data_IF_876544267263
#
_entry.id   IF_876544267263
#
_cell.length_a   1.000
_cell.length_b   1.000
_cell.length_c   1.000
_cell.angle_alpha   90.00
_cell.angle_beta   90.00
_cell.angle_gamma   90.00
#
_symmetry.space_group_name_H-M   'P 1'
#
loop_
_entity.id
_entity.type
_entity.pdbx_description
1 polymer ?
#
# COMPACT_ATOMS: atom_id res chain seq x y z
N UNK A 1 6.10 -0.93 4.29
CA UNK A 1 7.44 -2.08 5.16
C UNK A 1 7.63 -2.10 6.13
N UNK A 2 7.12 -3.01 7.08
CA UNK A 2 7.40 -3.35 8.18
C UNK A 2 8.95 -3.98 8.48
N UNK A 3 10.10 -3.44 9.06
CA UNK A 3 11.79 -3.11 9.22
C UNK A 3 11.68 -4.54 10.60
N UNK A 4 11.47 -6.12 9.85
CA UNK A 4 12.04 -6.56 10.63
C UNK A 4 13.47 -6.08 11.97
N UNK A 5 13.46 -6.18 12.94
CA UNK A 5 14.53 -5.88 13.71
C UNK A 5 15.30 -7.44 14.83
N UNK A 6 16.05 -7.59 15.11
CA UNK A 6 16.66 -8.22 16.26
C UNK A 6 17.83 -7.74 17.00
N UNK A 7 17.90 -8.37 17.71
CA UNK A 7 18.39 -8.00 19.57
C UNK A 7 20.24 -8.03 18.90
N UNK A 8 20.61 -7.17 19.18
CA UNK A 8 22.36 -7.38 19.29
C UNK A 8 22.89 -8.38 19.75
N UNK A 9 23.27 -9.70 19.70
CA UNK A 9 24.54 -10.59 20.18
C UNK A 9 24.71 -9.88 21.73
N UNK A 10 25.31 -8.98 21.63
CA UNK A 10 26.02 -8.11 22.97
C UNK A 10 25.10 -7.86 23.60
N UNK A 11 23.55 -8.07 23.61
CA UNK A 11 22.16 -7.56 24.43
C UNK A 11 21.69 -8.46 24.65
N UNK A 12 20.97 -9.84 24.08
CA UNK A 12 21.05 -11.29 24.36
C UNK A 12 20.17 -11.54 25.61
N UNK A 13 21.59 -11.62 26.35
CA UNK A 13 21.60 -12.11 27.81
C UNK A 13 21.05 -10.82 28.52
N UNK A 14 21.35 -9.61 28.35
CA UNK A 14 20.47 -8.53 28.89
C UNK A 14 18.63 -8.48 29.05
N UNK A 15 18.45 -8.69 27.57
CA UNK A 15 17.08 -8.74 27.80
C UNK A 15 16.60 -10.37 28.09
N UNK A 16 17.11 -10.98 28.23
CA UNK A 16 16.78 -12.31 29.17
C UNK A 16 17.06 -12.32 30.12
N UNK A 17 18.11 -11.59 31.11
CA UNK A 17 17.59 -11.11 32.37
C UNK A 17 16.61 -10.14 32.60
N UNK A 18 16.56 -9.35 31.96
CA UNK A 18 15.21 -8.45 31.97
C UNK A 18 14.12 -8.94 32.47
N UNK A 19 13.69 -10.32 31.74
CA UNK A 19 12.63 -10.96 31.92
C UNK A 19 11.98 -11.08 33.48
N UNK A 20 12.69 -11.67 33.84
CA UNK A 20 12.51 -11.82 35.57
C UNK A 20 12.41 -10.82 36.22
N UNK A 21 13.25 -9.79 35.78
CA UNK A 21 13.22 -8.74 36.67
C UNK A 21 12.00 -7.31 36.30
N UNK A 22 11.11 -7.80 35.15
CA UNK A 22 10.22 -6.56 34.99
C UNK A 22 8.74 -7.25 35.22
N UNK A 23 9.23 -8.84 36.23
CA UNK A 23 7.61 -9.15 36.78
C UNK A 23 7.14 -10.04 36.16
N UNK A 24 7.83 -10.60 34.93
CA UNK A 24 7.27 -11.73 33.84
C UNK A 24 8.11 -12.80 34.33
N UNK A 25 7.72 -14.25 35.00
CA UNK A 25 8.16 -15.35 35.19
C UNK A 25 8.50 -16.32 34.27
N UNK A 26 7.99 -16.10 33.47
CA UNK A 26 8.01 -16.88 31.62
C UNK A 26 7.61 -16.17 30.83
N UNK A 27 8.31 -16.65 29.27
CA UNK A 27 7.90 -16.09 28.44
C UNK A 27 6.45 -16.33 27.64
N UNK A 28 6.07 -16.99 28.59
CA UNK A 28 4.53 -17.31 27.94
C UNK A 28 3.44 -16.03 28.42
N UNK A 29 4.10 -15.93 29.97
CA UNK A 29 3.61 -14.55 30.81
C UNK A 29 3.83 -13.15 30.08
N UNK A 30 5.05 -12.86 29.57
CA UNK A 30 5.53 -11.87 28.77
C UNK A 30 4.72 -11.72 27.05
N UNK A 31 4.39 -12.64 26.88
CA UNK A 31 3.62 -12.84 25.28
C UNK A 31 2.25 -12.77 25.74
N UNK A 32 1.86 -13.56 26.55
CA UNK A 32 0.19 -13.17 26.83
C UNK A 32 0.22 -11.45 27.40
N UNK A 33 1.12 -10.93 28.31
CA UNK A 33 1.37 -9.72 28.75
C UNK A 33 1.60 -8.14 27.51
N UNK A 34 2.00 -8.59 26.61
CA UNK A 34 1.73 -7.81 25.28
C UNK A 34 1.05 -8.52 23.95
N UNK A 35 0.34 -9.61 24.25
CA UNK A 35 -1.09 -9.71 23.52
C UNK A 35 -0.53 -10.53 22.13
N UNK A 36 0.98 -10.73 22.08
CA UNK A 36 1.81 -11.58 20.99
C UNK A 36 1.63 -13.01 20.82
N UNK A 37 2.13 -13.49 20.12
CA UNK A 37 2.52 -15.19 19.75
C UNK A 37 3.92 -15.71 20.50
N UNK A 38 3.53 -16.74 21.29
CA UNK A 38 4.82 -16.76 21.97
C UNK A 38 5.96 -17.09 21.14
N UNK A 39 6.01 -17.62 19.72
CA UNK A 39 6.89 -17.56 18.97
C UNK A 39 7.71 -15.92 18.78
N UNK A 40 6.98 -15.83 18.78
CA UNK A 40 7.15 -14.00 18.33
C UNK A 40 8.17 -13.49 19.64
N UNK A 41 7.77 -13.91 20.79
CA UNK A 41 8.41 -13.18 22.00
C UNK A 41 9.95 -14.71 22.12
N UNK A 42 9.65 -15.75 21.62
CA UNK A 42 11.11 -16.69 21.29
C UNK A 42 11.66 -15.88 20.53
N UNK A 43 11.44 -15.60 19.59
CA UNK A 43 12.47 -15.06 18.68
C UNK A 43 13.23 -13.90 18.71
N UNK A 44 12.60 -13.04 19.85
CA UNK A 44 13.25 -11.38 20.04
C UNK A 44 14.23 -12.15 21.25
N UNK A 45 13.86 -12.79 22.22
CA UNK A 45 14.69 -13.52 23.23
C UNK A 45 15.70 -14.22 22.54
N UNK A 46 15.97 -14.73 21.56
CA UNK A 46 16.59 -15.58 20.88
C UNK A 46 17.41 -14.84 19.69
N UNK A 47 17.09 -13.28 19.49
CA UNK A 47 18.14 -12.43 18.97
C UNK A 47 17.71 -12.68 17.67
N UNK A 48 16.55 -13.14 17.08
CA UNK A 48 15.89 -13.66 15.59
C UNK A 48 15.06 -12.23 15.09
N UNK A 49 15.18 -11.83 13.70
CA UNK A 49 14.57 -11.18 13.30
C UNK A 49 12.71 -11.18 14.05
N UNK A 50 11.93 -9.97 14.30
CA UNK A 50 11.07 -9.66 15.04
C UNK A 50 10.41 -8.59 14.08
N UNK A 51 9.21 -8.34 13.61
CA UNK A 51 8.39 -7.16 13.35
C UNK A 51 8.63 -6.15 14.20
N UNK A 52 8.73 -4.95 13.35
CA UNK A 52 9.26 -3.64 13.89
C UNK A 52 8.48 -2.84 15.18
N UNK A 53 6.91 -3.02 15.28
CA UNK A 53 6.27 -2.63 16.21
C UNK A 53 6.24 -3.49 17.50
N UNK A 54 6.08 -4.95 16.59
CA UNK A 54 6.39 -6.34 17.99
C UNK A 54 7.43 -6.19 18.59
N UNK A 55 8.91 -5.61 18.38
CA UNK A 55 10.05 -5.50 18.66
C UNK A 55 9.99 -4.29 19.84
N UNK A 56 9.68 -2.96 19.15
CA UNK A 56 9.35 -1.86 20.24
C UNK A 56 8.64 -2.50 21.64
N UNK A 57 7.17 -2.83 20.81
CA UNK A 57 6.29 -3.51 22.15
C UNK A 57 7.31 -3.87 23.25
N UNK A 58 7.46 -5.50 22.59
CA UNK A 58 8.61 -6.66 23.42
C UNK A 58 9.87 -5.69 24.55
N UNK A 59 9.99 -4.64 23.66
CA UNK A 59 11.63 -4.04 24.56
C UNK A 59 10.72 -2.93 25.53
N UNK A 60 9.91 -2.44 25.30
CA UNK A 60 9.55 -1.31 26.78
C UNK A 60 8.69 -2.12 27.48
N UNK A 61 8.07 -3.67 26.94
CA UNK A 61 7.71 -4.11 28.12
C UNK A 61 8.20 -4.70 29.11
N UNK A 62 10.13 -5.04 28.46
CA UNK A 62 11.04 -5.47 29.14
C UNK A 62 12.14 -4.16 29.74
N UNK A 63 11.24 -2.84 29.83
CA UNK A 63 12.34 -1.48 30.20
C UNK A 63 13.75 -1.54 29.23
N UNK A 64 13.52 -2.25 27.96
CA UNK A 64 14.90 -1.49 27.06
C UNK A 64 14.60 -0.76 26.40
N UNK A 65 15.53 0.41 26.12
CA UNK A 65 15.41 0.97 24.97
C UNK A 65 15.91 0.47 23.90
N UNK A 66 14.84 0.15 22.65
CA UNK A 66 15.21 -0.95 21.69
C UNK A 66 16.16 -0.11 20.51
N UNK A 67 16.41 1.13 20.75
CA UNK A 67 17.91 2.17 19.64
C UNK A 67 18.59 1.31 20.22
N UNK A 68 19.10 0.63 21.46
CA UNK A 68 20.26 0.53 21.77
C UNK A 68 20.39 -1.04 21.52
N UNK A 69 19.24 -2.07 22.09
CA UNK A 69 19.44 -3.07 22.20
C UNK A 69 19.28 -3.60 20.66
N UNK A 70 18.96 -2.97 19.39
CA UNK A 70 18.73 -3.08 18.13
C UNK A 70 20.12 -3.00 17.73
N UNK A 71 20.54 -4.84 16.42
CA UNK A 71 21.44 -4.64 15.91
C UNK A 71 21.43 -3.92 14.83
N UNK A 72 22.88 -2.29 14.64
CA UNK A 72 22.77 -1.66 14.00
C UNK A 72 23.77 -2.02 12.64
N UNK A 73 23.77 -3.12 12.20
CA UNK A 73 24.82 -3.86 11.35
C UNK A 73 23.51 -3.87 9.98
N UNK A 74 24.12 -2.72 9.03
CA UNK A 74 23.63 -2.63 7.78
C UNK A 74 24.13 -4.47 7.05
N UNK A 75 22.78 -5.34 6.51
CA UNK A 75 23.24 -6.18 5.87
C UNK A 75 24.48 -6.98 5.36
N UNK A 76 25.15 -7.99 5.71
CA UNK A 76 26.10 -9.04 5.38
C UNK A 76 25.60 -10.13 5.93
N UNK A 77 25.24 -11.38 4.69
CA UNK A 77 24.56 -12.54 4.87
C UNK A 77 25.51 -13.38 4.53
N UNK A 78 25.12 -14.53 4.83
CA UNK A 78 25.17 -16.25 4.92
C UNK A 78 24.37 -16.98 5.39
N UNK A 79 23.53 -17.25 4.11
CA UNK A 79 22.33 -18.84 3.97
C UNK A 79 21.36 -18.54 3.85
N UNK A 80 21.19 -18.75 2.27
CA UNK A 80 20.13 -19.34 1.95
C UNK A 80 18.54 -19.26 2.46
N UNK A 81 17.67 -18.57 2.95
CA UNK A 81 16.69 -17.76 2.63
C UNK A 81 16.61 -17.22 1.59
N UNK A 82 15.81 -17.66 0.14
CA UNK A 82 15.29 -16.54 -0.47
C UNK A 82 14.54 -15.82 0.38
N UNK A 83 14.15 -14.40 0.08
CA UNK A 83 13.11 -14.11 1.03
C UNK A 83 12.14 -14.35 0.31
N UNK A 84 11.05 -14.96 0.77
CA UNK A 84 9.83 -16.04 0.69
C UNK A 84 8.72 -14.90 0.74
N UNK A 85 8.74 -13.89 0.04
CA UNK A 85 7.65 -13.42 -0.03
C UNK A 85 6.58 -13.76 -0.21
N UNK A 86 5.32 -13.86 0.71
CA UNK A 86 4.16 -15.15 0.91
C UNK A 86 3.42 -14.07 -0.67
N UNK A 87 3.02 -15.41 -1.34
CA UNK A 87 2.30 -15.24 -2.54
C UNK A 87 0.77 -14.41 -2.44
N UNK A 88 0.46 -15.29 -1.00
CA UNK A 88 -0.85 -14.33 -0.89
C UNK A 88 -0.54 -13.32 0.49
N UNK A 89 -1.07 -12.03 -0.14
CA UNK A 89 -1.06 -10.58 0.98
C UNK A 89 -2.27 -10.19 1.23
N UNK A 90 -2.38 -9.89 2.19
CA UNK A 90 -3.60 -9.98 3.51
C UNK A 90 -3.58 -8.31 4.32
N UNK A 91 -4.03 -7.58 4.06
CA UNK A 91 -4.32 -6.19 4.68
C UNK A 91 -3.66 -5.09 4.72
N UNK A 92 -2.44 -5.42 3.83
CA UNK A 92 -1.35 -4.07 3.26
C UNK A 92 -1.67 -4.00 1.53
N UNK A 93 -1.47 -2.64 1.12
CA UNK A 93 -1.70 -2.82 -0.66
C UNK A 93 -0.40 -3.53 -0.86
N UNK A 94 -0.40 -4.09 -2.36
CA UNK A 94 0.33 -4.72 -3.03
C UNK A 94 1.29 -3.84 -3.38
N UNK A 95 2.47 -3.91 -3.62
CA UNK A 95 3.52 -3.00 -4.15
C UNK A 95 4.60 -3.32 -4.83
N UNK A 96 4.53 -4.92 -4.96
CA UNK A 96 5.34 -5.55 -5.73
C UNK A 96 4.43 -5.99 -7.34
N UNK A 97 5.22 -5.15 -8.56
CA UNK A 97 4.48 -5.87 -9.69
C UNK A 97 3.73 -7.27 -9.97
N UNK A 98 4.77 -8.12 -9.44
CA UNK A 98 4.17 -9.57 -9.72
C UNK A 98 3.30 -10.06 -8.90
N UNK A 99 3.44 -9.56 -8.18
CA UNK A 99 2.11 -9.77 -7.02
C UNK A 99 0.45 -9.08 -6.70
N UNK A 100 0.60 -8.28 -8.13
CA UNK A 100 -0.29 -7.19 -8.52
C UNK A 100 -1.37 -8.22 -9.58
N UNK A 101 -2.60 -9.14 -9.56
CA UNK A 101 -3.53 -9.55 -10.72
C UNK A 101 -4.62 -8.69 -11.27
N UNK A 102 -5.36 -9.10 -11.91
CA UNK A 102 -6.18 -8.51 -12.79
C UNK A 102 -6.62 -6.93 -13.10
N UNK A 103 -7.31 -6.24 -13.46
CA UNK A 103 -7.52 -4.97 -13.33
C UNK A 103 -7.35 -4.65 -15.28
N UNK A 104 -6.88 -5.32 -16.21
CA UNK A 104 -5.97 -5.50 -16.96
C UNK A 104 -7.25 -4.10 -18.13
N UNK A 105 -8.13 -4.39 -17.79
CA UNK A 105 -9.42 -3.20 -18.65
C UNK A 105 -9.27 -1.81 -17.93
N UNK A 106 -8.86 -1.81 -17.01
CA UNK A 106 -8.85 -0.47 -16.08
C UNK A 106 -6.93 0.13 -16.41
N UNK A 107 -6.39 -0.61 -16.19
CA UNK A 107 -4.89 -0.34 -16.49
C UNK A 107 -4.78 0.07 -18.05
N UNK A 108 -5.35 -0.35 -18.93
CA UNK A 108 -5.00 -0.14 -20.03
C UNK A 108 -6.01 1.36 -20.53
N UNK A 109 -7.65 1.33 -19.82
CA UNK A 109 -7.59 2.85 -19.96
C UNK A 109 -7.00 3.98 -19.10
N UNK A 110 -6.67 3.69 -18.17
CA UNK A 110 -5.84 4.64 -17.42
C UNK A 110 -3.92 5.08 -17.76
N UNK A 111 -3.69 4.37 -18.54
CA UNK A 111 -2.33 3.97 -19.16
C UNK A 111 -2.51 5.46 -21.11
N UNK A 112 -3.53 4.99 -21.71
CA UNK A 112 -4.44 5.59 -22.23
C UNK A 112 -4.51 6.96 -22.25
N UNK A 113 -4.51 7.71 -20.70
CA UNK A 113 -4.96 8.79 -20.90
C UNK A 113 -3.76 9.68 -20.34
N UNK A 114 -2.64 8.81 -20.22
CA UNK A 114 -1.25 9.36 -20.21
C UNK A 114 -0.27 8.95 -21.26
N UNK A 115 -0.84 8.39 -22.08
CA UNK A 115 0.03 8.05 -23.35
C UNK A 115 0.10 9.11 -24.14
N UNK A 116 -0.33 10.49 -24.19
CA UNK A 116 -0.61 11.08 -25.28
C UNK A 116 -0.63 12.35 -24.36
N UNK A 117 0.05 13.87 -25.23
CA UNK A 117 -0.88 15.17 -24.42
C UNK A 117 -1.94 15.72 -24.81
N UNK A 118 -2.59 16.31 -24.28
CA UNK A 118 -2.64 16.62 -22.48
C UNK A 118 -2.89 15.75 -21.79
N UNK A 119 -2.00 15.23 -20.85
CA UNK A 119 -2.15 13.94 -19.76
C UNK A 119 -3.93 14.63 -19.01
N UNK A 120 -4.60 13.06 -19.21
CA UNK A 120 -6.02 13.37 -18.24
C UNK A 120 -6.32 12.88 -17.27
N UNK A 121 -6.75 13.49 -16.55
CA UNK A 121 -6.97 13.13 -15.00
C UNK A 121 -8.16 11.98 -14.73
N UNK A 122 -7.59 11.39 -13.85
CA UNK A 122 -8.78 10.03 -13.80
C UNK A 122 -8.90 10.02 -12.44
N UNK A 123 -10.28 9.38 -11.99
CA UNK A 123 -10.77 8.61 -10.71
C UNK A 123 -10.34 6.79 -10.46
N UNK A 124 -10.07 7.03 -9.59
CA UNK A 124 -10.56 5.57 -9.25
C UNK A 124 -11.45 5.10 -8.39
N UNK A 125 -12.52 4.96 -8.70
CA UNK A 125 -13.64 4.09 -7.18
C UNK A 125 -13.84 2.87 -7.03
N UNK A 126 -14.14 2.77 -5.70
CA UNK A 126 -14.45 1.20 -5.25
C UNK A 126 -14.74 1.04 -4.14
N UNK A 127 -15.16 -0.20 -3.20
CA UNK A 127 -15.12 -0.03 -1.56
C UNK A 127 -13.86 -0.23 -1.27
N UNK A 128 -13.91 -0.46 -0.14
CA UNK A 128 -12.74 -0.63 1.11
C UNK A 128 -12.62 -1.74 0.57
N UNK A 129 -10.95 -2.25 0.12
CA UNK A 129 -10.46 -3.49 0.22
C UNK A 129 -10.07 -3.87 -0.96
N UNK A 130 -10.97 -3.56 -1.73
CA UNK A 130 -11.09 -3.65 -3.19
C UNK A 130 -9.43 -3.31 -4.38
N UNK A 131 -8.47 -3.40 -3.76
CA UNK A 131 -7.41 -2.60 -4.09
C UNK A 131 -6.83 -1.55 -5.26
N UNK A 132 -7.39 -0.58 -3.89
CA UNK A 132 -7.13 1.28 -4.96
C UNK A 132 -6.00 1.27 -4.49
N UNK A 133 -5.51 1.34 -3.52
CA UNK A 133 -3.91 2.20 -3.33
C UNK A 133 -2.94 1.15 -3.82
N UNK A 134 -3.02 -0.07 -3.87
CA UNK A 134 -2.25 -1.44 -5.25
C UNK A 134 -2.17 -1.32 -6.21
N UNK A 135 -3.94 -0.33 -7.30
CA UNK A 135 -3.76 -0.42 -8.09
C UNK A 135 -2.89 0.90 -8.10
N UNK A 136 -2.52 2.15 -7.44
CA UNK A 136 -2.42 3.03 -7.87
C UNK A 136 -0.49 3.11 -7.40
N UNK A 137 -0.11 2.36 -6.35
CA UNK A 137 1.38 1.72 -6.82
C UNK A 137 1.69 1.11 -7.92
N UNK A 138 1.21 0.35 -8.26
CA UNK A 138 0.90 -0.93 -9.92
C UNK A 138 1.71 0.10 -10.61
N UNK A 139 0.56 1.11 -10.81
CA UNK A 139 0.67 2.35 -11.94
C UNK A 139 2.16 2.73 -11.79
N UNK A 140 2.25 3.63 -10.95
CA UNK A 140 3.65 4.32 -10.51
C UNK A 140 5.06 3.24 -10.88
N UNK A 141 4.80 2.01 -11.13
CA UNK A 141 6.12 0.91 -10.51
C UNK A 141 6.10 0.11 -12.09
N UNK A 142 4.81 0.11 -12.54
CA UNK A 142 5.20 -1.22 -13.26
C UNK A 142 5.97 -1.06 -14.87
N UNK A 143 5.60 0.13 -15.12
CA UNK A 143 6.36 0.83 -16.61
C UNK A 143 7.91 0.90 -16.14
N UNK A 144 8.44 0.97 -15.17
CA UNK A 144 9.76 0.65 -14.73
C UNK A 144 10.49 -0.10 -14.33
N UNK A 145 9.72 -1.18 -14.09
CA UNK A 145 9.79 -2.28 -13.32
C UNK A 145 11.04 -3.76 -13.95
N UNK A 146 12.34 -3.56 -13.04
CA UNK A 146 12.70 -4.90 -13.81
C UNK A 146 12.25 -6.14 -14.38
N UNK A 147 12.57 -6.97 -15.22
CA UNK A 147 12.43 -7.94 -15.53
C UNK A 147 11.81 -9.12 -14.66
N UNK A 148 12.93 -9.28 -13.57
CA UNK A 148 12.67 -10.08 -12.90
C UNK A 148 12.12 -9.80 -11.55
N UNK A 149 11.51 -8.69 -11.46
CA UNK A 149 9.81 -8.65 -10.82
C UNK A 149 9.02 -8.55 -11.31
N UNK A 150 9.17 -9.32 -12.49
CA UNK A 150 7.29 -9.43 -13.13
C UNK A 150 7.24 -10.83 -13.12
N UNK A 151 6.04 -10.86 -13.31
CA UNK A 151 5.29 -12.96 -13.78
C UNK A 151 5.79 -12.26 -15.32
N UNK A 152 6.08 -14.00 -15.65
CA UNK A 152 5.92 -14.15 -17.19
C UNK A 152 4.71 -13.61 -17.75
N UNK A 153 5.14 -13.25 -19.10
CA UNK A 153 4.19 -12.62 -20.01
C UNK A 153 2.63 -10.66 -19.31
N UNK A 154 3.93 -10.58 -18.34
CA UNK A 154 3.21 -9.32 -17.46
C UNK A 154 3.43 -8.04 -18.14
N UNK A 155 2.49 -7.76 -18.54
CA UNK A 155 2.74 -6.24 -19.87
C UNK A 155 3.41 -5.12 -18.67
N UNK A 156 4.49 -4.38 -18.98
CA UNK A 156 5.02 -3.30 -18.38
C UNK A 156 5.19 -2.21 -19.46
N UNK A 157 5.25 -2.23 -20.98
CA UNK A 157 5.17 -1.61 -21.67
C UNK A 157 3.75 -0.93 -22.26
N UNK A 158 3.37 -0.21 -21.17
CA UNK A 158 2.68 0.68 -21.15
C UNK A 158 2.84 2.13 -21.78
N UNK A 159 3.94 2.30 -21.48
CA UNK A 159 4.45 3.93 -22.14
C UNK A 159 5.89 3.56 -22.74
N UNK A 160 5.58 4.22 -23.92
CA UNK A 160 6.87 4.36 -24.82
C UNK A 160 8.13 5.13 -24.12
N UNK A 161 7.73 5.56 -23.55
CA UNK A 161 9.44 6.80 -22.98
C UNK A 161 9.18 6.66 -21.43
N UNK A 162 9.04 5.81 -20.81
CA UNK A 162 8.53 5.09 -18.79
C UNK A 162 9.51 6.33 -17.76
N UNK A 163 10.95 6.22 -18.23
CA UNK A 163 11.68 7.04 -17.77
C UNK A 163 11.28 8.68 -17.65
N UNK A 164 10.79 9.19 -18.58
CA UNK A 164 10.56 10.66 -18.37
C UNK A 164 9.64 10.88 -17.28
N UNK A 165 8.77 10.27 -17.11
CA UNK A 165 7.39 10.40 -16.41
C UNK A 165 7.93 10.43 -14.93
N UNK A 166 7.22 11.78 -14.23
CA UNK A 166 7.71 11.90 -12.38
C UNK A 166 6.16 11.58 -12.17
N UNK A 167 6.57 10.14 -11.26
CA UNK A 167 5.21 9.96 -10.03
C UNK A 167 5.40 9.74 -8.96
N UNK A 168 4.52 11.41 -8.39
CA UNK A 168 4.47 11.42 -6.84
C UNK A 168 3.34 10.54 -6.35
N UNK A 169 2.97 10.60 -5.00
CA UNK A 169 2.27 9.66 -4.48
C UNK A 169 2.21 10.30 -3.17
N UNK A 170 0.53 10.90 -3.22
CA UNK A 170 0.36 11.64 -2.04
C UNK A 170 -0.49 10.92 -1.19
N UNK A 171 -0.61 10.29 0.13
CA UNK A 171 -1.17 9.43 0.88
C UNK A 171 -2.10 10.39 2.06
N UNK A 172 -3.39 10.67 1.51
CA UNK A 172 -3.77 11.51 2.71
C UNK A 172 -3.99 10.72 4.56
N UNK A 173 -3.75 9.94 4.50
CA UNK A 173 -3.47 9.71 6.10
C UNK A 173 -2.25 9.62 6.60
N UNK A 174 -1.32 10.16 6.09
CA UNK A 174 -0.13 10.88 6.49
C UNK A 174 -0.70 12.28 6.82
N UNK A 175 -0.14 12.25 8.47
CA UNK A 175 -0.56 13.46 8.88
C UNK A 175 0.20 14.85 8.38
N UNK A 176 1.30 14.61 8.06
CA UNK A 176 2.46 15.62 7.39
C UNK A 176 1.60 16.12 6.10
N UNK A 177 0.70 15.39 5.27
CA UNK A 177 -0.26 15.93 4.09
C UNK A 177 -1.44 16.81 4.26
N UNK A 178 -1.60 17.04 5.95
CA UNK A 178 -2.52 17.55 6.18
C UNK A 178 -2.36 19.42 6.25
N UNK A 179 -0.65 19.21 6.45
CA UNK A 179 -0.53 21.22 6.47
C UNK A 179 -0.34 21.40 4.32
N UNK A 180 -1.16 22.56 4.23
CA UNK A 180 -0.41 22.92 2.86
C UNK A 180 0.93 23.05 2.52
N UNK A 181 1.27 23.76 3.39
CA UNK A 181 2.84 24.32 3.16
C UNK A 181 3.76 22.69 2.65
N UNK A 182 3.59 21.69 3.71
CA UNK A 182 4.27 20.60 3.88
C UNK A 182 3.45 19.70 2.21
N UNK A 183 2.51 19.90 2.20
CA UNK A 183 2.03 19.22 1.20
C UNK A 183 2.59 19.83 -0.59
N UNK A 184 3.02 21.06 -0.62
CA UNK A 184 3.50 21.83 -1.86
C UNK A 184 4.87 21.28 -1.74
N UNK A 185 5.05 21.40 -0.30
CA UNK A 185 7.00 21.34 -0.33
C UNK A 185 7.26 19.66 -0.34
N UNK A 186 6.35 19.01 -0.49
CA UNK A 186 6.14 17.49 -1.05
C UNK A 186 6.38 17.16 -2.40
N UNK A 187 5.15 17.75 -2.83
CA UNK A 187 5.19 17.51 -4.69
C UNK A 187 6.41 18.78 -4.97
N UNK A 188 7.49 19.40 -4.75
CA UNK A 188 8.44 20.20 -5.23
C UNK A 188 9.36 19.00 -5.03
N UNK A 189 10.02 19.27 -3.65
CA UNK A 189 10.89 18.08 -3.41
C UNK A 189 10.88 16.94 -4.13
N UNK A 190 9.78 16.47 -4.75
CA UNK A 190 9.82 14.95 -5.34
C UNK A 190 9.46 15.24 -6.66
N UNK A 191 10.14 16.48 -7.10
CA UNK A 191 10.27 16.84 -8.56
C UNK A 191 12.16 17.22 -8.31
N UNK A 192 12.27 17.39 -7.88
CA UNK A 192 13.76 17.74 -7.54
C UNK A 192 14.07 19.38 -7.45
N UNK A 193 12.78 20.36 -7.39
CA UNK A 193 12.58 21.63 -7.15
C UNK A 193 12.80 21.97 -6.04
N UNK A 194 13.58 23.39 -5.71
CA UNK A 194 13.75 24.16 -4.71
C UNK A 194 12.58 24.59 -4.00
N UNK A 195 12.70 24.46 -2.48
CA UNK A 195 11.58 25.17 -1.66
C UNK A 195 11.57 26.42 -1.70
N UNK A 196 10.75 27.06 -2.06
CA UNK A 196 10.23 28.29 -1.73
C UNK A 196 10.11 28.97 -0.24
N UNK A 197 10.94 30.28 -0.32
CA UNK A 197 10.44 30.81 1.22
C UNK A 197 9.81 32.41 1.10
N UNK A 198 8.49 32.22 1.50
CA UNK A 198 7.64 30.79 1.90
C UNK A 198 6.82 30.13 0.92
N UNK A 199 6.83 29.35 1.67
CA UNK A 199 5.83 28.15 0.72
C UNK A 199 4.23 27.90 0.43
N UNK A 200 4.10 28.65 -0.30
CA UNK A 200 3.10 29.17 -0.26
C UNK A 200 2.54 28.71 -1.62
N UNK A 201 0.75 28.92 -2.22
CA UNK A 201 0.80 28.66 -3.55
C UNK A 201 0.81 29.73 -4.08
N UNK A 202 1.11 30.55 -4.38
CA UNK A 202 1.47 31.81 -5.71
C UNK A 202 2.57 31.25 -5.95
N UNK A 203 4.01 31.15 -5.12
CA UNK A 203 5.12 30.65 -5.43
C UNK A 203 5.35 29.39 -6.00
N UNK A 204 4.37 28.51 -5.45
CA UNK A 204 4.70 26.64 -5.80
C UNK A 204 3.86 26.92 -7.65
N UNK A 205 2.45 27.71 -7.70
CA UNK A 205 2.27 27.96 -8.95
C UNK A 205 2.99 28.25 -9.86
N UNK A 206 4.23 29.28 -9.74
CA UNK A 206 4.54 30.14 -10.80
C UNK A 206 6.14 29.02 -10.37
N UNK A 207 6.50 28.25 -9.34
CA UNK A 207 7.68 27.27 -9.87
C UNK A 207 7.01 25.78 -10.62
N UNK A 208 5.94 25.37 -10.59
CA UNK A 208 5.45 24.41 -11.14
C UNK A 208 4.75 24.77 -12.90
N UNK A 209 4.50 25.90 -13.14
CA UNK A 209 4.09 26.13 -14.75
C UNK A 209 5.83 26.08 -15.18
N UNK A 210 6.51 27.20 -14.95
CA UNK A 210 7.94 27.79 -15.58
C UNK A 210 8.59 26.17 -15.72
N UNK A 211 8.36 25.37 -14.62
CA UNK A 211 9.56 24.26 -14.88
C UNK A 211 9.15 22.95 -14.94
N UNK A 212 7.57 22.44 -14.92
CA UNK A 212 7.03 20.96 -15.61
C UNK A 212 7.60 20.78 -16.78
N UNK A 213 8.55 20.30 -17.11
CA UNK A 213 9.26 19.95 -18.71
C UNK A 213 8.54 18.28 -18.75
N UNK A 214 8.23 17.71 -17.77
CA UNK A 214 8.42 15.88 -18.43
C UNK A 214 6.77 16.04 -17.40
N UNK A 215 6.30 15.06 -18.44
CA UNK A 215 4.98 13.96 -17.54
C UNK A 215 4.86 13.52 -16.22
N UNK A 216 3.99 14.43 -15.65
CA UNK A 216 4.17 14.17 -14.42
C UNK A 216 2.70 13.87 -13.63
N UNK A 217 2.48 12.71 -12.81
CA UNK A 217 1.35 12.43 -12.50
C UNK A 217 1.22 12.16 -11.17
N UNK A 218 0.28 12.46 -10.25
CA UNK A 218 0.31 12.77 -8.90
C UNK A 218 -0.81 11.81 -8.32
N UNK A 219 -0.39 10.85 -7.69
CA UNK A 219 -1.65 9.70 -7.43
C UNK A 219 -1.99 10.45 -6.39
N UNK A 220 -3.48 10.36 -5.71
CA UNK A 220 -4.26 10.68 -4.50
C UNK A 220 -4.82 9.99 -3.85
N UNK A 221 -4.22 9.18 -2.66
CA UNK A 221 -4.77 7.98 -2.01
C UNK A 221 -5.52 8.72 -0.80
N UNK A 222 -6.79 8.26 -0.50
CA UNK A 222 -8.05 8.63 0.42
C UNK A 222 -8.02 9.42 0.64
N UNK A 223 -8.55 10.35 -0.57
CA UNK A 223 -8.81 12.01 -0.40
C UNK A 223 -9.66 12.44 0.35
N UNK A 224 -10.92 11.26 0.77
CA UNK A 224 -11.77 11.59 1.60
C UNK A 224 -11.19 12.11 2.97
N UNK A 225 -9.50 11.53 3.36
CA UNK A 225 -9.37 11.96 4.76
C UNK A 225 -8.49 13.38 4.49
N UNK A 226 -8.25 13.67 3.22
CA UNK A 226 -8.00 15.22 3.02
C UNK A 226 -9.17 16.09 3.47
N UNK A 227 -9.94 15.84 2.62
CA UNK A 227 -11.40 16.69 2.68
C UNK A 227 -12.28 16.89 4.19
N UNK A 228 -12.05 15.90 4.94
CA UNK A 228 -12.78 15.59 6.26
C UNK A 228 -11.90 16.68 7.18
N UNK A 229 -10.26 16.14 6.99
CA UNK A 229 -9.57 16.25 8.42
C UNK A 229 -8.46 17.27 8.19
N UNK A 230 -8.68 17.95 7.03
CA UNK A 230 -7.51 19.15 6.95
C UNK A 230 -8.26 20.43 6.49
N UNK A 231 -8.42 21.20 7.48
CA UNK A 231 -8.84 22.59 7.39
C UNK A 231 -8.01 23.60 6.33
N UNK A 232 -6.71 23.09 6.05
CA UNK A 232 -5.66 23.94 5.14
C UNK A 232 -5.97 23.53 4.03
N UNK A 233 -6.94 22.33 3.25
CA UNK A 233 -6.97 22.08 2.16
C UNK A 233 -8.43 22.25 1.55
N UNK A 234 -8.30 23.68 1.78
CA UNK A 234 -9.85 24.58 1.67
C UNK A 234 -10.03 24.64 -0.02
N UNK A 235 -11.13 25.52 -0.32
CA UNK A 235 -11.41 25.63 -1.48
C UNK A 235 -10.44 26.17 -2.99
N UNK A 236 -9.76 27.11 -1.98
CA UNK A 236 -8.68 27.63 -2.85
C UNK A 236 -7.50 27.21 -2.84
N UNK A 237 -7.33 26.33 -2.18
CA UNK A 237 -6.15 24.84 -2.55
C UNK A 237 -6.99 23.78 -3.88
N UNK A 238 -7.86 23.74 -3.72
CA UNK A 238 -8.27 22.93 -4.66
C UNK A 238 -8.58 23.53 -6.05
N UNK A 239 -9.24 24.73 -6.07
CA UNK A 239 -9.18 25.37 -7.26
C UNK A 239 -7.85 25.77 -7.49
N UNK A 240 -6.90 25.70 -6.56
CA UNK A 240 -5.77 26.16 -7.89
C UNK A 240 -4.83 24.71 -8.14
N UNK A 241 -4.82 23.55 -7.33
CA UNK A 241 -4.75 22.22 -8.09
C UNK A 241 -5.45 21.80 -9.95
N UNK A 242 -6.80 22.58 -9.70
CA UNK A 242 -7.60 22.19 -10.72
C UNK A 242 -6.71 23.32 -12.30
N UNK A 243 -6.51 24.47 -11.80
CA UNK A 243 -5.86 25.65 -12.69
C UNK A 243 -4.70 24.92 -12.97
N UNK A 244 -4.07 23.96 -12.20
CA UNK A 244 -2.75 23.95 -13.15
C UNK A 244 -2.58 22.48 -13.87
N UNK A 245 -3.70 21.35 -13.35
CA UNK A 245 -4.38 20.84 -14.18
C UNK A 245 -4.91 21.31 -15.83
N UNK A 246 -5.41 22.26 -15.25
CA UNK A 246 -6.07 22.77 -16.90
C UNK A 246 -5.49 23.56 -17.74
N UNK A 247 -4.48 24.57 -17.23
CA UNK A 247 -4.20 25.64 -18.31
C UNK A 247 -2.77 26.09 -17.99
N UNK A 248 -2.17 25.58 -17.15
CA UNK A 248 -0.79 25.83 -16.57
C UNK A 248 0.42 25.28 -17.23
N UNK A 249 0.39 24.15 -17.31
CA UNK A 249 1.69 22.63 -17.05
C UNK A 249 1.85 22.11 -18.69
N UNK A 250 1.68 23.20 -19.81
CA UNK A 250 1.15 22.82 -20.93
C UNK A 250 0.38 21.13 -21.31
N UNK A 251 -0.51 20.41 -20.63
CA UNK A 251 -0.87 19.62 -20.65
C UNK A 251 0.65 18.43 -20.12
N UNK A 252 1.04 18.88 -19.25
CA UNK A 252 2.17 17.99 -18.92
C UNK A 252 1.98 17.27 -17.19
N UNK A 253 0.44 17.44 -16.50
CA UNK A 253 0.38 17.26 -15.41
C UNK A 253 -1.15 16.28 -15.37
N UNK A 254 -0.74 15.35 -14.87
CA UNK A 254 -2.53 14.84 -14.64
C UNK A 254 -2.22 14.00 -12.95
N UNK A 255 -3.67 14.54 -12.15
CA UNK A 255 -4.26 13.57 -11.42
C UNK A 255 -4.80 12.36 -11.53
N UNK A 256 -4.83 11.27 -10.36
CA UNK A 256 -5.26 10.04 -10.34
C UNK A 256 -5.89 9.99 -9.07
N UNK A 257 -6.83 10.54 -9.37
CA UNK A 257 -7.35 9.76 -7.39
C UNK A 257 -7.78 8.27 -7.07
N UNK A 258 -7.88 8.26 -5.89
CA UNK A 258 -8.78 7.01 -5.25
C UNK A 258 -9.64 7.27 -4.22
N UNK A 259 -11.00 6.90 -4.37
CA UNK A 259 -12.19 6.93 -3.23
C UNK A 259 -13.07 6.05 -3.58
N UNK A 260 -13.82 5.99 -2.61
CA UNK A 260 -14.54 4.82 -1.97
C UNK A 260 -16.23 5.66 -2.42
N UNK A 261 -15.91 6.61 -3.08
CA UNK A 261 -17.44 7.02 -3.83
C UNK A 261 -17.26 8.16 -4.83
N UNK A 262 -17.44 8.66 -5.94
CA UNK A 262 -18.06 9.58 -6.99
C UNK A 262 -16.88 11.07 -6.27
N UNK A 263 -15.97 11.46 -7.18
CA UNK A 263 -15.52 12.27 -6.26
C UNK A 263 -16.01 13.91 -6.41
N UNK A 264 -17.35 13.95 -6.91
CA UNK A 264 -18.03 14.61 -7.31
C UNK A 264 -18.78 14.86 -5.95
N UNK A 265 -19.47 13.45 -4.99
CA UNK A 265 -20.21 13.10 -4.27
C UNK A 265 -19.17 13.37 -3.01
N UNK A 266 -18.35 12.45 -2.88
CA UNK A 266 -17.64 13.15 -1.64
C UNK A 266 -16.88 14.58 -1.34
N UNK A 267 -17.16 15.32 -2.51
CA UNK A 267 -17.09 16.96 -2.34
C UNK A 267 -18.38 17.67 -1.76
N UNK A 268 -18.87 17.42 -2.48
CA UNK A 268 -20.59 17.57 -2.10
C UNK A 268 -21.00 17.18 -0.63
N UNK A 269 -20.15 16.24 -0.32
CA UNK A 269 -20.81 15.32 1.26
C UNK A 269 -20.06 15.92 2.48
N UNK A 270 -18.90 16.48 1.90
CA UNK A 270 -17.92 17.15 2.77
C UNK A 270 -17.95 19.13 2.75
N UNK A 271 -18.87 19.16 2.17
CA UNK A 271 -19.46 20.73 2.35
C UNK A 271 -18.16 21.67 0.99
N UNK A 272 -17.57 20.73 0.16
CA UNK A 272 -17.15 21.35 -0.69
C UNK A 272 -17.84 21.68 -2.16
N UNK A 273 -17.68 22.97 -2.63
CA UNK A 273 -18.14 23.22 -3.96
C UNK A 273 -17.04 22.97 -5.09
N UNK A 274 -15.98 22.70 -4.44
CA UNK A 274 -14.99 22.44 -5.46
C UNK A 274 -15.13 21.94 -7.02
N UNK A 275 -14.74 22.96 -8.63
CA UNK A 275 -14.70 22.33 -9.33
C UNK A 275 -13.67 21.56 -9.53
N UNK A 276 -12.70 21.53 -8.77
CA UNK A 276 -11.31 20.04 -8.91
C UNK A 276 -12.06 18.48 -9.56
N UNK A 277 -12.98 18.65 -8.59
CA UNK A 277 -13.73 17.05 -8.77
C UNK A 277 -14.38 17.14 -9.84
N UNK A 278 -14.62 18.15 -10.78
CA UNK A 278 -15.23 18.17 -11.91
C UNK A 278 -14.29 17.64 -13.18
N UNK A 279 -13.19 17.94 -12.85
CA UNK A 279 -11.92 17.90 -13.99
C UNK A 279 -10.99 15.74 -14.06
N UNK A 280 -11.91 15.36 -13.43
CA UNK A 280 -11.84 13.91 -13.55
C UNK A 280 -12.65 13.15 -14.62
N UNK A 281 -12.82 13.40 -16.24
CA UNK A 281 -13.58 12.53 -16.98
C UNK A 281 -13.70 11.43 -17.20
N UNK A 282 -12.75 10.62 -16.27
CA UNK A 282 -12.34 9.12 -16.83
C UNK A 282 -12.51 8.53 -15.54
N UNK A 283 -13.21 7.73 -15.14
CA UNK A 283 -13.40 6.88 -14.17
C UNK A 283 -13.41 5.40 -14.15
N UNK A 284 -12.64 4.90 -13.40
CA UNK A 284 -11.97 3.58 -13.24
C UNK A 284 -13.09 2.93 -12.25
N UNK A 285 -14.09 2.33 -12.14
CA UNK A 285 -14.73 1.14 -11.59
C UNK A 285 -14.28 -0.09 -10.79
N UNK A 286 -13.35 0.03 -9.68
CA UNK A 286 -13.36 -1.46 -9.07
C UNK A 286 -14.19 -2.07 -8.09
N UNK A 287 -14.88 -3.67 -9.11
CA UNK A 287 -15.71 -4.42 -8.09
C UNK A 287 -14.91 -5.67 -8.05
N UNK A 288 -14.98 -6.53 -7.72
CA UNK A 288 -14.93 -8.15 -7.24
C UNK A 288 -13.55 -8.48 -9.31
N UNK A 289 -12.72 -9.31 -8.90
CA UNK A 289 -12.24 -9.97 -10.13
C UNK A 289 -13.08 -10.56 -11.00
N UNK A 290 -12.62 -10.38 -12.16
CA UNK A 290 -13.39 -11.55 -12.97
C UNK A 290 -13.03 -12.76 -13.06
N UNK A 291 -13.58 -13.93 -13.21
CA UNK A 291 -12.77 -15.15 -12.82
C UNK A 291 -11.65 -16.11 -13.48
N UNK A 292 -11.27 -15.51 -14.69
CA UNK A 292 -9.37 -15.07 -14.62
C UNK A 292 -8.75 -14.79 -13.99
N UNK A 293 -8.99 -13.33 -13.62
CA UNK A 293 -8.03 -12.72 -12.68
C UNK A 293 -8.04 -13.37 -11.12
N UNK A 294 -9.45 -14.17 -10.93
CA UNK A 294 -9.00 -14.87 -9.67
C UNK A 294 -8.45 -15.53 -9.71
N UNK A 295 -8.95 -16.43 -10.76
CA UNK A 295 -7.77 -18.36 -10.99
C UNK A 295 -6.65 -18.20 -10.91
N UNK A 296 -5.82 -16.75 -11.79
CA UNK A 296 -4.35 -16.30 -12.20
C UNK A 296 -3.37 -16.03 -10.52
N UNK A 297 -4.82 -15.27 -9.89
CA UNK A 297 -4.16 -14.98 -8.26
C UNK A 297 -4.13 -16.54 -7.52
N UNK A 298 -4.95 -16.87 -7.86
CA UNK A 298 -4.90 -18.53 -7.13
C UNK A 298 -3.69 -19.49 -7.34
N UNK A 299 -3.76 -19.69 -8.75
CA UNK A 299 -2.58 -20.50 -9.68
C UNK A 299 -1.45 -20.14 -9.50
N UNK A 300 -0.91 -18.55 -8.41
CA UNK A 300 0.12 -17.98 -8.22
C UNK A 300 0.92 -18.76 -6.87
N UNK A 301 -0.09 -19.59 -5.96
CA UNK A 301 0.38 -20.39 -5.41
C UNK A 301 1.37 -21.41 -5.70
N UNK A 302 2.48 -21.44 -4.72
CA UNK A 302 3.30 -22.47 -5.03
C UNK A 302 3.25 -23.96 -5.24
N UNK A 303 2.27 -24.27 -4.08
CA UNK A 303 1.66 -25.58 -3.99
C UNK A 303 0.45 -25.59 -4.87
N UNK A 304 0.08 -26.08 -6.02
CA UNK A 304 -1.42 -26.24 -6.35
C UNK A 304 -2.14 -27.08 -5.95
N UNK A 305 -3.02 -25.90 -5.45
CA UNK A 305 -4.58 -26.21 -4.56
C UNK A 305 -5.62 -27.00 -5.93
N UNK A 306 -6.11 -28.34 -4.96
CA UNK A 306 -7.05 -28.95 -5.18
C UNK A 306 -8.36 -28.39 -6.27
N UNK A 307 -8.55 -29.16 -7.03
CA UNK A 307 -9.76 -28.46 -7.47
C UNK A 307 -10.86 -28.04 -6.88
N UNK A 308 -11.72 -29.19 -6.01
CA UNK A 308 -12.34 -28.43 -5.00
C UNK A 308 -12.17 -27.60 -4.17
N UNK A 309 -11.11 -27.15 -3.83
CA UNK A 309 -10.78 -26.66 -2.78
C UNK A 309 -10.52 -24.58 -3.91
N UNK A 310 -10.62 -25.08 -4.66
CA UNK A 310 -10.29 -23.61 -5.55
C UNK A 310 -12.02 -23.05 -5.90
N UNK A 311 -12.68 -24.27 -6.10
CA UNK A 311 -13.85 -24.02 -6.02
C UNK A 311 -14.71 -23.51 -5.15
N UNK A 312 -14.38 -23.89 -3.55
CA UNK A 312 -14.64 -24.02 -2.77
C UNK A 312 -14.61 -21.68 -2.37
N UNK A 313 -12.83 -21.83 -2.57
CA UNK A 313 -12.76 -20.52 -2.36
C UNK A 313 -12.97 -19.42 -3.28
N UNK A 314 -13.25 -19.83 -4.23
CA UNK A 314 -14.22 -18.68 -5.50
C UNK A 314 -15.54 -18.94 -5.19
N UNK A 315 -16.37 -19.43 -4.37
CA UNK A 315 -17.72 -19.28 -4.16
C UNK A 315 -17.73 -18.45 -2.67
N UNK A 316 -16.73 -18.65 -1.79
CA UNK A 316 -16.58 -18.09 -0.33
C UNK A 316 -16.37 -16.65 -0.65
N UNK A 317 -15.68 -16.27 -1.24
CA UNK A 317 -14.67 -14.66 -1.28
C UNK A 317 -15.60 -14.08 -2.75
N UNK A 318 -16.25 -14.90 -3.60
CA UNK A 318 -17.36 -13.86 -4.82
C UNK A 318 -16.17 -12.87 -5.39
N UNK A 319 -14.85 -13.64 -5.89
CA UNK A 319 -14.14 -12.63 -6.45
C UNK A 319 -13.54 -11.43 -5.79
N UNK A 320 -13.79 -11.80 -4.65
CA UNK A 320 -13.36 -10.20 -3.87
C UNK A 320 -11.89 -10.27 -3.58
N UNK A 321 -10.92 -9.20 -4.00
CA UNK A 321 -9.55 -9.46 -3.92
C UNK A 321 -8.88 -9.91 -2.32
N UNK A 322 -9.29 -9.20 -1.88
CA UNK A 322 -9.09 -9.50 -0.07
C UNK A 322 -9.65 -10.54 0.43
N UNK A 323 -10.27 -11.36 0.49
CA UNK A 323 -11.01 -12.41 0.78
C UNK A 323 -10.40 -13.47 -0.12
N UNK A 324 -10.49 -13.28 -1.50
CA UNK A 324 -9.63 -14.38 -1.81
C UNK A 324 -8.40 -14.44 -1.26
N UNK A 325 -7.03 -13.72 -1.38
CA UNK A 325 -6.01 -13.54 -0.62
C UNK A 325 -6.27 -14.01 1.01
N UNK A 326 -7.32 -13.87 1.55
CA UNK A 326 -7.17 -14.11 3.05
C UNK A 326 -7.01 -16.09 2.95
N UNK A 327 -8.22 -16.52 2.01
CA UNK A 327 -8.51 -17.90 1.78
C UNK A 327 -7.52 -19.03 1.04
N UNK A 328 -6.90 -18.58 0.03
CA UNK A 328 -6.19 -18.79 -0.50
C UNK A 328 -4.29 -19.01 0.21
N UNK A 329 -4.28 -17.74 1.38
CA UNK A 329 -2.95 -17.73 2.13
C UNK A 329 -3.51 -19.04 3.36
N UNK A 330 -4.71 -19.30 3.94
CA UNK A 330 -4.88 -19.98 4.80
C UNK A 330 -4.85 -21.58 4.19
N UNK A 331 -5.30 -21.68 3.06
CA UNK A 331 -5.10 -22.96 2.31
C UNK A 331 -3.30 -23.20 1.77
N UNK A 332 -3.13 -22.20 1.25
CA UNK A 332 -1.23 -22.25 1.26
C UNK A 332 -0.48 -22.92 2.60
N UNK A 333 -0.84 -22.24 3.82
CA UNK A 333 -0.46 -22.20 5.15
C UNK A 333 -0.66 -24.07 5.68
N UNK A 334 -1.89 -24.74 5.50
CA UNK A 334 -2.37 -25.90 5.72
C UNK A 334 -1.07 -26.78 5.12
N UNK A 335 -1.29 -26.47 3.07
CA UNK A 335 -0.58 -27.79 2.37
C UNK A 335 1.09 -27.24 3.00
N UNK A 336 1.66 -26.14 3.37
CA UNK A 336 2.76 -26.49 4.33
C UNK A 336 3.54 -27.07 5.37
N UNK A 337 2.24 -27.12 6.42
CA UNK A 337 2.36 -27.90 7.54
C UNK A 337 2.17 -29.25 7.54
N UNK A 338 1.69 -29.55 6.48
CA UNK A 338 1.11 -31.10 6.21
C UNK A 338 0.17 -30.98 7.42
N UNK A 339 -0.86 -30.22 7.83
CA UNK A 339 -1.75 -30.64 9.06
C UNK A 339 -3.36 -31.03 8.40
N UNK A 340 -3.95 -31.73 8.09
CA UNK A 340 -5.41 -31.77 7.47
C UNK A 340 -6.36 -31.18 8.50
N UNK A 341 -6.26 -30.59 9.13
CA UNK A 341 -6.89 -30.18 10.24
C UNK A 341 -8.00 -29.30 9.40
N UNK A 342 -9.20 -28.99 9.95
CA UNK A 342 -10.53 -28.52 8.98
C UNK A 342 -10.14 -26.69 8.65
N UNK A 343 -8.88 -26.73 7.47
CA UNK A 343 -8.45 -25.21 6.87
C UNK A 343 -9.83 -23.99 6.51
N UNK A 344 -11.03 -25.00 6.46
CA UNK A 344 -12.15 -23.82 5.83
C UNK A 344 -12.87 -23.07 7.13
N UNK A 345 -12.70 -23.85 8.17
CA UNK A 345 -12.93 -23.35 9.37
C UNK A 345 -12.73 -22.52 9.46
N UNK A 346 -11.09 -22.15 10.13
CA UNK A 346 -10.12 -21.09 10.43
C UNK A 346 -10.06 -20.25 9.04
N UNK A 347 -10.56 -20.42 7.93
CA UNK A 347 -10.29 -19.59 6.88
C UNK A 347 -11.90 -18.52 7.07
N UNK A 348 -12.95 -19.26 7.41
CA UNK A 348 -13.79 -18.86 7.40
C UNK A 348 -13.79 -17.79 8.39
N UNK A 349 -13.41 -17.86 9.71
CA UNK A 349 -13.32 -17.02 10.63
C UNK A 349 -12.40 -15.98 10.54
N UNK A 350 -11.47 -15.95 9.42
CA UNK A 350 -10.68 -15.04 9.16
C UNK A 350 -11.12 -14.25 7.56
N UNK A 351 -12.07 -14.64 7.56
CA UNK A 351 -13.06 -13.50 6.67
C UNK A 351 -14.11 -12.83 7.28
N UNK A 352 -14.37 -13.76 8.37
CA UNK A 352 -15.44 -13.04 9.30
C UNK A 352 -15.61 -11.44 9.41
N UNK A 353 -14.90 -10.58 9.85
CA UNK A 353 -14.64 -9.46 10.20
C UNK A 353 -14.65 -8.38 8.88
N UNK A 354 -14.40 -9.10 7.10
CA UNK A 354 -15.18 -8.93 5.70
C UNK A 354 -15.81 -9.24 5.56
N UNK A 355 -16.78 -9.50 6.05
CA UNK A 355 -17.92 -10.54 5.17
C UNK A 355 -19.07 -9.29 4.70
N UNK A 356 -19.08 -7.96 5.11
CA UNK A 356 -19.75 -6.72 4.92
C UNK A 356 -19.50 -6.50 3.29
N UNK A 357 -18.18 -7.10 2.53
CA UNK A 357 -17.77 -7.01 1.27
C UNK A 357 -18.62 -7.34 -0.22
N UNK A 358 -19.23 -8.51 0.92
CA UNK A 358 -20.19 -9.78 -0.16
C UNK A 358 -21.28 -8.79 -0.24
N UNK A 359 -21.98 -7.71 0.95
CA UNK A 359 -22.90 -7.00 0.47
C UNK A 359 -22.49 -5.59 -0.57
#
# INVERSE_FOLDING_TARGET
MTRSLKVSPEYIQKVKSALQANGYPSQQSLASGVGLALSTVKNFLAGKPVEYLNFIEISEKLGCDWQKIADKQPGNGTSSTKNETSPFITGLPIIQPHQFFGREKELKRLFNLLKRHPLQNAAIIGKRRIGKTSLLHYLKSITTAPIEQLRPNQKSDWLQNPEIYKWIFVDFQDSRMASRENFLGYILESLGMQLPNPCNLDNFMDLLSGNLRNPTVILLDEIGVGLQRCPQLDDEFWETLRSLATNQTDGNLAFILATHESPIDLARSNGHSSPFFNIFGYTATLGSFKEQEAQELIASSPIPFPEDDVEWIIQQSQHIPLLLQILCREKLFTLEDRDDNNWREEAMEQIQPFMHLLD
#
